data_IF_659508823183
#
_entry.id   IF_659508823183
#
_cell.length_a   1.000
_cell.length_b   1.000
_cell.length_c   1.000
_cell.angle_alpha   90.00
_cell.angle_beta   90.00
_cell.angle_gamma   90.00
#
_symmetry.space_group_name_H-M   'P 1'
#
loop_
_entity.id
_entity.type
_entity.pdbx_description
1 polymer ?
#
# COMPACT_ATOMS: atom_id res chain seq x y z
N UNK A 1 -23.70 4.13 -2.70
CA UNK A 1 -22.86 4.16 -3.57
C UNK A 1 -22.13 5.45 -3.97
N UNK A 2 -23.01 6.58 -3.75
CA UNK A 2 -22.81 7.85 -4.09
C UNK A 2 -21.78 9.08 -3.17
N UNK A 3 -22.17 8.31 -1.93
CA UNK A 3 -20.79 9.06 -0.72
C UNK A 3 -19.82 8.26 -0.70
N UNK A 4 -19.24 6.83 -1.00
CA UNK A 4 -18.14 6.04 -1.17
C UNK A 4 -17.63 6.58 -2.77
N UNK A 5 -17.88 6.85 -3.25
CA UNK A 5 -17.32 7.02 -4.56
C UNK A 5 -16.62 8.14 -4.64
N UNK A 6 -17.21 9.41 -3.88
CA UNK A 6 -16.27 10.34 -3.90
C UNK A 6 -14.88 10.08 -3.10
N UNK A 7 -15.64 9.62 -1.81
CA UNK A 7 -14.15 8.39 -0.93
C UNK A 7 -13.37 8.05 -1.43
N UNK A 8 -13.37 7.05 -2.61
CA UNK A 8 -11.90 5.78 -3.25
C UNK A 8 -11.85 7.07 -4.58
N UNK A 9 -12.74 7.66 -5.33
CA UNK A 9 -12.13 8.89 -6.23
C UNK A 9 -10.91 9.51 -5.51
N UNK A 10 -11.10 10.36 -4.18
CA UNK A 10 -9.95 11.07 -3.42
C UNK A 10 -9.04 10.12 -2.69
N UNK A 11 -9.11 8.71 -2.03
CA UNK A 11 -8.60 7.65 -2.07
C UNK A 11 -7.26 7.32 -3.54
N UNK A 12 -7.71 7.66 -4.66
CA UNK A 12 -7.43 7.40 -6.30
C UNK A 12 -6.04 8.14 -6.09
N UNK A 13 -6.54 9.56 -6.03
CA UNK A 13 -6.17 10.79 -6.23
C UNK A 13 -4.92 11.12 -5.40
N UNK A 14 -4.84 10.34 -3.77
CA UNK A 14 -3.68 10.57 -2.97
C UNK A 14 -2.58 9.28 -3.67
N UNK A 15 -3.29 8.18 -3.51
CA UNK A 15 -2.39 7.03 -4.08
C UNK A 15 -1.57 7.58 -5.41
N UNK A 16 -1.90 8.15 -6.44
CA UNK A 16 -1.65 8.28 -7.59
C UNK A 16 -0.29 9.96 -7.15
N UNK A 17 -0.79 10.55 -6.03
CA UNK A 17 -0.13 11.86 -5.72
C UNK A 17 1.32 11.25 -4.86
N UNK A 18 1.26 9.91 -4.23
CA UNK A 18 2.13 9.11 -3.30
C UNK A 18 3.02 8.54 -4.51
N UNK A 19 2.52 7.84 -5.47
CA UNK A 19 3.32 7.04 -6.13
C UNK A 19 4.27 8.38 -6.88
N UNK A 20 3.79 9.51 -7.31
CA UNK A 20 4.61 10.45 -8.17
C UNK A 20 5.45 11.02 -6.86
N UNK A 21 5.60 11.29 -6.01
CA UNK A 21 6.24 11.79 -4.98
C UNK A 21 7.23 10.49 -4.59
N UNK A 22 6.87 9.76 -4.52
CA UNK A 22 7.77 8.43 -4.59
C UNK A 22 8.73 8.26 -5.74
N UNK A 23 7.97 8.12 -6.70
CA UNK A 23 9.16 8.65 -8.41
C UNK A 23 10.11 9.44 -8.36
N UNK A 24 9.73 10.82 -7.86
CA UNK A 24 10.40 12.00 -7.46
C UNK A 24 11.62 11.64 -6.36
N UNK A 25 11.68 11.05 -5.37
CA UNK A 25 12.47 10.95 -4.51
C UNK A 25 13.95 9.70 -4.74
N UNK A 26 12.94 8.56 -5.51
CA UNK A 26 13.97 7.74 -6.27
C UNK A 26 14.57 8.31 -7.52
N UNK A 27 14.00 9.29 -8.10
CA UNK A 27 15.33 9.92 -8.99
C UNK A 27 16.05 11.12 -8.47
N UNK A 28 15.51 12.11 -7.65
CA UNK A 28 16.24 13.35 -6.93
C UNK A 28 17.66 12.46 -6.05
N UNK A 29 16.87 11.57 -5.25
CA UNK A 29 17.89 10.40 -4.41
C UNK A 29 19.22 9.92 -4.79
N UNK A 30 19.27 9.58 -5.82
CA UNK A 30 20.09 9.37 -6.98
C UNK A 30 21.56 10.27 -6.95
N UNK A 31 22.26 10.82 -5.97
CA UNK A 31 23.78 11.21 -5.85
C UNK A 31 24.42 9.89 -6.04
N UNK A 32 24.66 9.41 -7.92
CA UNK A 32 25.72 8.51 -7.76
C UNK A 32 26.68 7.63 -6.73
N UNK A 33 25.71 6.76 -5.89
CA UNK A 33 26.18 6.69 -4.80
C UNK A 33 26.12 4.67 -5.27
N UNK A 34 27.03 3.95 -6.03
CA UNK A 34 27.89 3.00 -6.29
C UNK A 34 27.43 2.45 -4.51
N UNK A 35 26.70 1.45 -4.53
CA UNK A 35 26.59 1.00 -3.58
C UNK A 35 25.49 0.51 -2.50
N UNK A 36 23.70 1.70 -3.37
CA UNK A 36 22.63 1.12 -2.87
C UNK A 36 22.30 -0.03 -1.85
N UNK A 37 21.85 0.00 -1.34
CA UNK A 37 21.62 -1.59 -0.53
C UNK A 37 20.44 -1.96 -1.49
N UNK A 38 20.66 -2.96 -2.21
CA UNK A 38 19.25 -4.09 -2.14
C UNK A 38 17.50 -3.60 -1.67
N UNK A 39 17.75 -3.30 -0.29
CA UNK A 39 16.97 -3.45 0.97
C UNK A 39 16.10 -1.68 0.29
N UNK A 40 16.71 -0.61 -0.13
CA UNK A 40 16.43 0.44 -0.45
C UNK A 40 15.74 0.97 -1.72
N UNK A 41 16.50 -0.07 -2.66
CA UNK A 41 15.58 -0.32 -3.96
C UNK A 41 14.26 -0.88 -3.96
N UNK A 42 14.18 -2.25 -2.92
CA UNK A 42 13.17 -2.81 -2.77
C UNK A 42 11.90 -2.06 -1.86
N UNK A 43 12.24 -1.15 -1.12
CA UNK A 43 11.63 0.02 -0.50
C UNK A 43 10.71 1.24 -1.38
N UNK A 44 11.29 1.51 -2.25
CA UNK A 44 10.93 2.27 -3.46
C UNK A 44 9.72 1.55 -3.87
N UNK A 45 10.27 0.39 -4.29
CA UNK A 45 9.38 -0.36 -5.38
C UNK A 45 8.35 -0.96 -4.45
N UNK A 46 8.03 -1.30 -3.36
CA UNK A 46 7.04 -1.38 -2.70
C UNK A 46 6.07 -0.67 -2.28
N UNK A 47 6.55 0.59 -2.42
CA UNK A 47 5.91 2.00 -1.90
C UNK A 47 5.34 2.01 -3.35
N UNK A 48 5.77 1.88 -4.35
CA UNK A 48 5.19 2.09 -5.79
C UNK A 48 4.05 1.51 -6.10
N UNK A 49 4.36 0.25 -5.51
CA UNK A 49 3.62 -0.98 -5.81
C UNK A 49 2.36 -1.00 -4.94
N UNK A 50 2.31 -0.56 -3.88
CA UNK A 50 1.20 -0.78 -2.97
C UNK A 50 0.47 0.75 -3.12
N UNK A 51 1.25 1.76 -3.23
CA UNK A 51 -0.02 3.44 -4.16
C UNK A 51 -0.59 2.64 -5.62
N UNK A 52 0.12 1.71 -6.49
CA UNK A 52 -0.81 1.59 -7.76
C UNK A 52 -2.03 0.32 -7.42
N UNK A 53 -1.48 -0.51 -6.26
CA UNK A 53 -2.57 -1.14 -5.04
C UNK A 53 -3.43 -0.52 -4.96
N UNK A 54 -3.81 0.42 -3.88
CA UNK A 54 -4.31 1.51 -3.50
C UNK A 54 -5.45 2.35 -4.68
N UNK A 55 -4.61 2.36 -6.08
CA UNK A 55 -5.04 2.79 -7.02
C UNK A 55 -6.13 2.12 -7.54
N UNK A 56 -5.64 1.03 -8.20
CA UNK A 56 -6.66 -0.18 -8.67
C UNK A 56 -7.98 -0.06 -7.88
N UNK A 57 -7.25 -0.84 -6.62
CA UNK A 57 -8.08 -1.07 -5.94
C UNK A 57 -9.55 0.24 -5.51
N UNK A 58 -8.87 0.83 -5.38
CA UNK A 58 -10.25 2.24 -5.28
C UNK A 58 -10.70 2.53 -6.41
N UNK A 59 -11.09 2.05 -7.74
CA UNK A 59 -11.43 1.56 -9.05
C UNK A 59 -12.54 0.39 -9.20
N UNK A 60 -11.69 -0.72 -8.03
CA UNK A 60 -12.51 -1.66 -8.66
C UNK A 60 -13.70 -2.07 -8.36
N UNK A 61 -14.13 -1.41 -7.02
CA UNK A 61 -15.81 -1.82 -6.58
C UNK A 61 -16.61 -1.30 -7.70
N UNK A 62 -16.27 0.11 -8.48
CA UNK A 62 -16.96 0.61 -9.28
C UNK A 62 -17.07 -0.09 -10.72
N UNK A 63 -16.29 -0.46 -11.59
CA UNK A 63 -15.99 -1.73 -12.59
C UNK A 63 -16.89 -2.89 -11.62
N UNK A 64 -16.94 -3.55 -11.08
CA UNK A 64 -17.70 -4.53 -10.62
C UNK A 64 -18.78 -4.33 -10.53
N UNK A 65 -19.59 -3.24 -9.70
CA UNK A 65 -20.87 -2.64 -9.70
C UNK A 65 -21.12 -2.14 -11.20
N UNK A 66 -20.70 -1.88 -12.57
CA UNK A 66 -21.03 -1.26 -13.59
C UNK A 66 -21.40 -2.23 -14.87
N UNK A 67 -20.73 -3.64 -14.02
CA UNK A 67 -20.47 -4.81 -14.78
C UNK A 67 -22.16 -5.43 -14.30
N UNK A 68 -22.77 -4.94 -13.43
CA UNK A 68 -24.43 -5.34 -13.43
C UNK A 68 -24.34 -6.00 -11.93
N UNK A 69 -23.42 -6.14 -10.88
CA UNK A 69 -23.38 -6.71 -9.55
C UNK A 69 -24.35 -5.95 -9.03
N UNK A 70 -25.07 -6.26 -7.91
CA UNK A 70 -25.97 -5.36 -7.10
C UNK A 70 -24.43 -4.65 -5.84
N UNK A 71 -24.84 -4.22 -5.26
CA UNK A 71 -23.65 -3.11 -3.92
C UNK A 71 -23.09 -4.10 -3.36
N UNK A 72 -23.95 -4.77 -2.61
CA UNK A 72 -23.38 -5.98 -1.75
C UNK A 72 -22.26 -7.02 -2.57
N UNK A 73 -22.72 -7.51 -3.37
CA UNK A 73 -21.78 -8.50 -4.20
C UNK A 73 -20.76 -7.70 -4.69
N UNK A 74 -20.67 -6.55 -5.18
CA UNK A 74 -19.86 -5.67 -6.18
C UNK A 74 -18.36 -5.45 -4.92
N UNK A 75 -18.85 -5.28 -3.04
CA UNK A 75 -17.96 -4.76 -1.98
C UNK A 75 -17.59 -6.61 -2.10
N UNK A 76 -18.37 -7.64 -2.21
CA UNK A 76 -17.65 -8.91 -1.80
C UNK A 76 -16.50 -9.21 -2.94
N UNK A 77 -16.86 -9.14 -4.34
CA UNK A 77 -15.93 -9.37 -5.47
C UNK A 77 -14.64 -8.58 -5.44
N UNK A 78 -14.86 -7.58 -5.16
CA UNK A 78 -13.58 -6.30 -4.97
C UNK A 78 -12.64 -6.86 -3.66
N UNK A 79 -13.09 -7.23 -2.45
CA UNK A 79 -12.52 -7.60 -1.36
C UNK A 79 -11.90 -8.90 -1.79
N UNK A 80 -12.56 -9.78 -2.55
CA UNK A 80 -11.80 -11.08 -2.92
C UNK A 80 -10.67 -11.02 -3.92
N UNK A 81 -10.93 -10.24 -4.72
CA UNK A 81 -9.96 -10.13 -5.57
C UNK A 81 -8.68 -9.27 -4.74
N UNK A 82 -8.79 -8.12 -4.21
CA UNK A 82 -7.96 -7.05 -3.55
C UNK A 82 -7.30 -7.86 -2.95
N UNK A 83 -7.76 -9.51 -1.70
CA UNK A 83 -7.39 -10.09 -0.61
C UNK A 83 -6.51 -11.03 -1.40
N UNK A 84 -6.90 -11.70 -2.64
CA UNK A 84 -5.66 -12.81 -3.61
C UNK A 84 -4.93 -11.56 -3.88
N UNK A 85 -5.12 -10.69 -4.16
CA UNK A 85 -3.86 -10.14 -5.18
C UNK A 85 -2.40 -9.72 -4.11
N UNK A 86 -2.94 -8.93 -2.50
CA UNK A 86 -2.33 -8.82 -1.41
C UNK A 86 -1.45 -10.17 -1.24
N UNK A 87 -1.90 -11.23 -0.78
CA UNK A 87 -1.82 -12.29 -0.53
C UNK A 87 -0.84 -13.00 -1.27
N UNK A 88 -1.01 -12.72 -2.42
CA UNK A 88 -0.43 -13.97 -3.87
C UNK A 88 0.87 -12.57 -3.51
N UNK A 89 0.71 -11.09 -3.98
CA UNK A 89 2.05 -10.47 -3.54
C UNK A 89 2.93 -10.96 -2.12
N UNK A 90 2.92 -11.17 -1.01
CA UNK A 90 3.59 -11.38 -0.07
C UNK A 90 3.69 -12.45 -0.07
N UNK A 91 3.32 -13.90 -0.53
CA UNK A 91 4.06 -14.70 -0.89
C UNK A 91 4.85 -14.95 -1.67
N UNK A 92 5.06 -14.00 -2.95
CA UNK A 92 6.08 -13.89 -4.04
C UNK A 92 6.95 -12.95 -3.54
N UNK A 93 7.17 -12.29 -2.50
CA UNK A 93 7.86 -11.61 -1.89
C UNK A 93 8.42 -12.00 -0.30
N UNK A 94 7.48 -12.86 -0.19
CA UNK A 94 7.81 -13.33 1.19
C UNK A 94 9.41 -13.74 2.00
N UNK A 95 10.51 -14.20 1.21
CA UNK A 95 11.78 -14.19 1.73
C UNK A 95 12.46 -12.43 1.64
N UNK A 96 12.24 -11.18 1.22
CA UNK A 96 11.94 -10.12 1.22
C UNK A 96 11.55 -9.33 2.41
N UNK A 97 10.15 -9.64 2.56
CA UNK A 97 9.35 -9.52 3.38
C UNK A 97 9.66 -9.68 5.11
N UNK A 98 10.25 -11.18 5.00
CA UNK A 98 10.97 -11.76 5.86
C UNK A 98 11.94 -11.05 6.71
N UNK A 99 13.24 -10.91 5.47
CA UNK A 99 14.21 -10.14 6.36
C UNK A 99 14.04 -8.67 6.85
N UNK A 100 12.68 -8.18 5.67
CA UNK A 100 12.82 -6.98 5.98
C UNK A 100 11.92 -6.83 7.59
N UNK A 101 11.46 -8.14 8.21
CA UNK A 101 10.26 -8.36 9.21
C UNK A 101 11.62 -8.16 10.42
N UNK A 102 12.40 -9.18 10.34
CA UNK A 102 13.34 -9.28 11.23
C UNK A 102 14.30 -8.24 11.61
N UNK A 103 14.56 -7.20 10.46
CA UNK A 103 15.10 -6.22 11.04
C UNK A 103 14.42 -4.48 11.18
N UNK A 104 13.21 -4.67 10.89
CA UNK A 104 12.27 -4.13 11.16
C UNK A 104 12.45 -3.86 12.96
N UNK A 105 12.06 -2.59 13.12
CA UNK A 105 11.98 -1.21 14.33
C UNK A 105 11.10 -0.64 14.45
N UNK A 106 10.04 -0.52 16.22
CA UNK A 106 9.05 0.40 16.01
C UNK A 106 8.31 0.35 14.86
N UNK A 107 8.04 1.48 14.07
CA UNK A 107 7.40 2.10 12.64
C UNK A 107 6.94 1.30 12.18
N UNK A 108 7.99 0.67 11.63
CA UNK A 108 8.01 -0.57 10.61
C UNK A 108 7.02 -2.06 11.21
N UNK A 109 7.18 -2.15 11.79
CA UNK A 109 6.69 -3.76 12.85
C UNK A 109 4.83 -3.20 12.73
N UNK A 110 4.66 -2.14 13.11
CA UNK A 110 3.60 -1.39 13.37
C UNK A 110 3.13 -1.49 11.12
N UNK A 111 3.72 -0.95 10.86
CA UNK A 111 3.13 -0.79 9.11
C UNK A 111 2.70 -2.30 8.73
N UNK A 112 4.01 -3.11 8.99
CA UNK A 112 3.74 -4.79 9.03
C UNK A 112 2.40 -5.27 9.25
N UNK A 113 2.18 -4.71 10.75
CA UNK A 113 0.92 -5.60 11.43
C UNK A 113 -0.18 -4.90 10.72
N UNK A 114 0.09 -3.58 10.52
CA UNK A 114 -1.29 -2.71 9.81
C UNK A 114 -1.99 -3.70 8.55
N UNK A 115 -0.84 -3.93 7.56
CA UNK A 115 -0.89 -4.30 6.35
C UNK A 115 -1.77 -5.66 6.46
N UNK A 116 -1.23 -6.61 7.51
CA UNK A 116 -1.60 -7.99 7.53
C UNK A 116 -3.13 -7.87 7.90
N UNK A 117 -3.81 -7.13 8.98
CA UNK A 117 -4.69 -6.67 9.56
C UNK A 117 -5.65 -5.55 8.46
N UNK A 118 -5.35 -4.93 7.59
CA UNK A 118 -5.96 -4.76 6.36
C UNK A 118 -6.00 -5.67 5.29
N UNK A 119 -5.63 -7.01 5.14
CA UNK A 119 -5.44 -7.89 4.56
C UNK A 119 -6.45 -8.57 4.85
N UNK A 120 -6.40 -9.51 6.01
CA UNK A 120 -7.72 -10.09 6.99
C UNK A 120 -8.96 -9.12 7.30
N UNK A 121 -8.80 -7.79 6.94
CA UNK A 121 -10.23 -7.03 7.07
C UNK A 121 -10.65 -7.33 5.46
N UNK A 122 -9.87 -7.21 4.53
CA UNK A 122 -10.33 -7.91 2.99
C UNK A 122 -11.14 -9.60 2.60
N UNK A 123 -10.37 -10.14 3.29
CA UNK A 123 -10.89 -11.55 3.11
C UNK A 123 -12.28 -11.77 4.09
N UNK A 124 -11.92 -11.52 5.66
CA UNK A 124 -13.14 -11.00 6.99
C UNK A 124 -14.45 -10.41 5.63
N UNK A 125 -14.48 -9.36 4.98
CA UNK A 125 -15.37 -8.27 4.17
C UNK A 125 -16.18 -9.49 2.79
N UNK A 126 -14.54 -10.38 2.18
CA UNK A 126 -15.12 -10.94 1.27
C UNK A 126 -15.71 -12.24 1.60
N UNK A 127 -15.67 -12.98 2.68
CA UNK A 127 -16.42 -14.26 3.55
C UNK A 127 -17.76 -13.62 3.75
N UNK A 128 -17.63 -11.93 3.55
CA UNK A 128 -19.42 -11.38 4.80
C UNK A 128 -19.40 -12.12 6.41
N UNK A 129 -18.24 -12.09 7.10
CA UNK A 129 -17.54 -12.10 8.25
C UNK A 129 -16.97 -10.84 9.07
N UNK A 130 -17.60 -10.44 9.78
CA UNK A 130 -18.87 -10.85 10.68
C UNK A 130 -19.86 -10.36 10.55
N UNK A 131 -19.74 -9.16 9.22
CA UNK A 131 -21.21 -8.30 8.81
C UNK A 131 -20.92 -8.56 7.22
N UNK A 132 -22.38 -8.62 6.68
CA UNK A 132 -21.90 -8.37 5.41
C UNK A 132 -21.49 -7.31 4.53
N UNK A 133 -20.22 -7.71 3.73
CA UNK A 133 -20.10 -7.25 2.60
C UNK A 133 -20.10 -5.92 2.24
N UNK A 134 -19.19 -4.44 2.81
CA UNK A 134 -19.92 -3.33 3.12
C UNK A 134 -18.21 -2.60 2.57
N UNK A 135 -18.98 -1.09 2.18
CA UNK A 135 -18.26 -0.12 1.75
C UNK A 135 -17.09 0.06 2.66
N UNK A 136 -17.27 0.12 3.85
CA UNK A 136 -17.10 0.32 4.99
C UNK A 136 -15.29 -0.40 5.37
N UNK A 137 -15.80 -1.52 5.43
CA UNK A 137 -15.04 -2.37 5.45
C UNK A 137 -13.21 -2.65 4.26
N UNK A 138 -14.36 -2.20 2.83
CA UNK A 138 -13.37 -2.24 1.82
C UNK A 138 -12.86 -0.97 2.26
N UNK A 139 -12.91 0.14 2.21
CA UNK A 139 -12.43 1.17 2.29
C UNK A 139 -11.40 1.32 3.06
N UNK A 140 -11.77 1.08 4.73
CA UNK A 140 -11.08 1.18 5.53
C UNK A 140 -9.85 0.30 5.52
N UNK A 141 -9.61 -1.45 4.52
CA UNK A 141 -8.91 -1.82 4.38
C UNK A 141 -7.59 -0.82 3.29
N UNK A 142 -8.49 -0.26 2.17
CA UNK A 142 -7.58 0.30 1.17
C UNK A 142 -6.70 1.17 2.03
N UNK A 143 -7.35 2.25 2.88
CA UNK A 143 -6.67 3.09 3.57
C UNK A 143 -5.70 2.97 4.20
N UNK A 144 -6.02 1.68 5.25
CA UNK A 144 -5.04 0.88 5.83
C UNK A 144 -3.48 0.52 4.92
N UNK A 145 -4.01 0.08 4.26
CA UNK A 145 -2.97 -0.50 2.85
C UNK A 145 -1.86 1.19 2.68
N UNK A 146 -2.75 2.20 1.98
CA UNK A 146 -2.07 3.42 1.55
C UNK A 146 -0.89 3.76 3.15
N UNK A 147 -1.98 3.59 4.19
CA UNK A 147 -1.30 3.98 5.53
C UNK A 147 0.46 3.57 5.91
N UNK A 148 0.44 2.00 5.01
CA UNK A 148 1.53 1.33 5.31
C UNK A 148 2.51 1.67 4.05
N UNK A 149 2.05 2.05 3.00
CA UNK A 149 2.75 2.85 2.32
C UNK A 149 3.60 4.29 2.71
N UNK A 150 2.72 5.01 2.85
CA UNK A 150 2.90 6.24 3.86
C UNK A 150 3.61 6.00 4.67
N UNK A 151 3.98 5.24 5.44
CA UNK A 151 4.95 5.06 6.65
C UNK A 151 6.43 4.60 5.78
N UNK A 152 6.29 3.77 5.17
CA UNK A 152 7.68 3.33 3.79
C UNK A 152 8.19 4.68 2.48
N UNK A 153 7.14 5.77 3.02
CA UNK A 153 7.35 7.18 2.08
C UNK A 153 8.09 7.52 3.06
N UNK A 154 7.86 7.92 4.24
CA UNK A 154 8.89 9.44 5.06
C UNK A 154 9.91 8.95 5.45
N UNK A 155 9.77 7.08 5.58
CA UNK A 155 11.16 6.83 6.12
C UNK A 155 12.35 7.03 4.81
N UNK A 156 12.04 6.59 3.61
CA UNK A 156 12.70 7.09 2.24
C UNK A 156 12.97 8.35 2.12
N UNK A 157 12.05 9.08 2.66
CA UNK A 157 12.28 10.75 2.61
C UNK A 157 13.22 10.99 3.47
N UNK A 158 13.36 10.32 4.98
CA UNK A 158 14.51 10.60 6.26
C UNK A 158 15.46 9.92 6.48
N UNK A 159 15.93 8.88 5.15
CA UNK A 159 16.92 8.68 4.66
C UNK A 159 17.92 9.09 4.28
N UNK A 160 17.13 9.66 2.94
CA UNK A 160 17.94 10.45 1.76
C UNK A 160 18.20 12.06 2.72
N UNK A 161 17.53 12.36 3.39
CA UNK A 161 17.68 14.13 4.07
C UNK A 161 18.10 13.69 5.19
N UNK A 162 18.82 12.83 5.75
CA UNK A 162 19.72 12.56 7.11
C UNK A 162 20.74 12.72 6.85
N UNK A 163 21.41 13.92 7.68
CA UNK A 163 22.82 14.39 7.12
C UNK A 163 24.07 13.91 7.66
N UNK A 164 24.17 12.36 7.39
CA UNK A 164 25.09 12.07 8.05
C UNK A 164 26.49 11.52 7.15
N UNK A 165 26.43 12.48 5.61
CA UNK A 165 27.94 12.32 5.48
C UNK A 165 28.17 14.31 4.98
N UNK A 166 27.44 15.30 5.86
CA UNK A 166 28.27 16.63 5.73
C UNK A 166 29.80 16.86 6.45
N UNK A 167 30.23 15.75 7.01
CA UNK A 167 31.79 14.73 7.55
C UNK A 167 32.86 14.42 6.72
N UNK A 168 33.13 14.27 5.30
CA UNK A 168 34.13 13.58 4.67
C UNK A 168 34.55 14.70 3.22
N UNK A 169 34.74 15.82 3.28
CA UNK A 169 34.86 17.00 2.78
C UNK A 169 35.06 18.56 3.40
N UNK A 170 36.52 18.91 3.81
CA UNK A 170 36.95 19.83 4.29
C UNK A 170 37.22 20.38 5.73
#
# INVERSE_FOLDING_TARGET
>A
MSEWRDTLLTTSQIAITIAGFAGLVGVVGRPDRIGQSSLEFFRLRFMLEYSFFALGYSLLPFLVFSAGFDESASWRVSSAFASCAFVGYALVNRRFLSALSRTARGLERAAILIDALATLLLISNALGLPFEPSAFSYVAAVYLHLFGATVGFFRLIALVWSPSDRRQGD
#
